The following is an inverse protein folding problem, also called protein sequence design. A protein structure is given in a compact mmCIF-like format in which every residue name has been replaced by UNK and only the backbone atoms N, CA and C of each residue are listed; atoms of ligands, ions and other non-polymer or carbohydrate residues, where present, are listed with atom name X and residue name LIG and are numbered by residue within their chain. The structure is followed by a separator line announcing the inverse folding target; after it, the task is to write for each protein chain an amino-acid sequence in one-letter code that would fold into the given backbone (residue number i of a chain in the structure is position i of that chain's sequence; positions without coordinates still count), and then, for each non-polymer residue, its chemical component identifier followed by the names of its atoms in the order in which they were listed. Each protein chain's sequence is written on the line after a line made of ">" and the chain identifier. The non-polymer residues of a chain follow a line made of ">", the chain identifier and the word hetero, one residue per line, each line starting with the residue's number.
data_IF_503360127183
#
_entry.id   IF_503360127183
#
_cell.length_a   1.000
_cell.length_b   1.000
_cell.length_c   1.000
_cell.angle_alpha   90.00
_cell.angle_beta   90.00
_cell.angle_gamma   90.00
#
_symmetry.space_group_name_H-M   'P 1'
#
loop_
_entity.id
_entity.type
_entity.pdbx_description
1 polymer ?
#
# COMPACT_ATOMS: atom_id res chain seq x y z
N UNK A 1 -28.22 -30.78 -23.34
CA UNK A 1 -28.63 -29.60 -24.19
C UNK A 1 -29.86 -28.94 -24.07
N UNK A 2 -29.37 -27.86 -22.77
CA UNK A 2 -28.48 -26.85 -23.12
C UNK A 2 -28.61 -26.29 -21.51
N UNK A 3 -26.96 -26.25 -20.82
CA UNK A 3 -27.81 -26.04 -19.17
C UNK A 3 -27.51 -24.44 -18.98
N UNK A 4 -28.10 -23.74 -17.78
CA UNK A 4 -28.09 -22.72 -17.15
C UNK A 4 -27.23 -21.83 -17.14
N UNK A 5 -26.32 -22.28 -17.43
CA UNK A 5 -24.33 -20.93 -17.53
C UNK A 5 -24.28 -20.32 -18.20
N UNK A 6 -25.49 -20.32 -19.45
CA UNK A 6 -25.33 -18.53 -20.57
C UNK A 6 -25.75 -17.27 -19.64
N UNK A 7 -26.39 -17.38 -18.69
CA UNK A 7 -26.64 -16.33 -18.29
C UNK A 7 -25.27 -15.52 -17.48
N UNK A 8 -24.18 -15.09 -18.56
CA UNK A 8 -22.66 -14.22 -17.45
C UNK A 8 -23.30 -13.10 -18.05
N UNK A 9 -23.20 -12.11 -17.15
CA UNK A 9 -22.91 -10.62 -17.70
C UNK A 9 -23.97 -9.66 -17.94
N UNK A 10 -25.28 -9.76 -17.44
CA UNK A 10 -26.07 -8.18 -17.05
C UNK A 10 -25.59 -7.63 -17.00
N UNK A 11 -24.83 -6.66 -16.79
CA UNK A 11 -24.92 -5.01 -15.75
C UNK A 11 -25.78 -4.67 -15.26
N UNK A 12 -25.99 -5.21 -13.34
CA UNK A 12 -27.04 -4.54 -12.86
C UNK A 12 -26.90 -2.82 -12.92
N UNK A 13 -28.40 -2.48 -12.92
CA UNK A 13 -28.52 -1.50 -12.53
C UNK A 13 -27.99 -1.18 -10.81
N UNK A 14 -27.68 0.22 -10.66
CA UNK A 14 -26.89 0.69 -9.53
C UNK A 14 -27.89 2.11 -9.39
N UNK A 15 -28.19 1.77 -7.97
CA UNK A 15 -28.85 3.21 -7.66
C UNK A 15 -27.82 3.98 -6.60
N UNK A 16 -28.12 5.23 -6.86
CA UNK A 16 -27.51 5.92 -5.97
C UNK A 16 -28.12 7.03 -5.29
N UNK A 17 -27.48 7.70 -3.84
CA UNK A 17 -28.17 9.25 -3.18
C UNK A 17 -27.21 10.01 -3.27
N UNK A 18 -27.49 10.71 -3.36
CA UNK A 18 -26.77 11.95 -2.90
C UNK A 18 -27.22 12.87 -1.56
N UNK A 19 -26.46 13.32 -0.43
CA UNK A 19 -27.43 14.00 0.31
C UNK A 19 -26.41 15.44 0.28
N UNK A 20 -27.46 15.97 0.28
CA UNK A 20 -27.26 17.80 0.16
C UNK A 20 -26.52 18.34 1.71
N UNK A 21 -25.44 18.68 1.42
CA UNK A 21 -24.38 19.47 2.49
C UNK A 21 -25.06 20.72 3.38
N UNK A 22 -25.40 21.49 1.83
CA UNK A 22 -25.69 22.81 2.74
C UNK A 22 -26.78 22.71 3.63
N UNK A 23 -26.85 23.93 4.54
CA UNK A 23 -28.35 24.38 5.52
C UNK A 23 -28.00 22.93 6.19
N UNK A 24 -27.20 22.12 6.57
CA UNK A 24 -27.61 20.88 7.06
C UNK A 24 -26.44 20.89 8.48
N UNK A 25 -26.93 20.32 9.42
CA UNK A 25 -25.85 20.04 10.41
C UNK A 25 -25.61 18.43 10.32
N UNK A 26 -23.93 18.36 10.51
CA UNK A 26 -23.01 17.01 10.74
C UNK A 26 -24.34 15.98 11.35
N UNK A 27 -24.62 16.14 12.46
CA UNK A 27 -25.54 14.54 12.92
C UNK A 27 -26.66 14.22 11.75
N UNK A 28 -27.34 15.71 11.02
CA UNK A 28 -28.69 15.68 10.19
C UNK A 28 -27.78 14.30 9.05
N UNK A 29 -27.04 14.83 8.33
CA UNK A 29 -26.02 14.58 7.22
C UNK A 29 -25.53 12.77 7.93
N UNK A 30 -24.81 12.56 8.95
CA UNK A 30 -24.77 11.45 9.58
C UNK A 30 -25.69 10.38 9.75
N UNK A 31 -26.93 10.94 10.35
CA UNK A 31 -27.87 9.98 10.42
C UNK A 31 -28.67 9.53 9.08
N UNK A 32 -28.47 10.23 7.75
CA UNK A 32 -29.01 10.63 6.50
C UNK A 32 -27.70 8.81 5.82
N UNK A 33 -26.88 9.31 6.34
CA UNK A 33 -25.47 8.46 5.91
C UNK A 33 -25.98 7.17 6.07
N UNK A 34 -25.87 6.52 7.76
CA UNK A 34 -26.29 5.45 8.08
C UNK A 34 -27.58 4.71 7.80
N UNK A 35 -28.76 5.67 7.47
CA UNK A 35 -29.99 5.21 6.25
C UNK A 35 -29.98 5.13 5.26
N UNK A 36 -29.19 5.36 4.55
CA UNK A 36 -28.29 4.92 3.15
C UNK A 36 -27.76 3.74 3.04
N UNK A 37 -26.90 3.50 4.16
CA UNK A 37 -26.03 2.50 4.74
C UNK A 37 -26.86 1.09 4.37
N UNK A 38 -27.98 1.74 5.50
CA UNK A 38 -28.96 0.58 6.08
C UNK A 38 -29.94 -0.52 5.26
N UNK A 39 -30.50 0.72 4.35
CA UNK A 39 -30.71 0.60 3.15
C UNK A 39 -30.44 -0.13 1.76
N UNK A 40 -28.77 -0.18 2.17
CA UNK A 40 -28.21 -1.04 0.85
C UNK A 40 -27.83 -0.69 -0.45
N UNK A 41 -27.80 0.46 -0.25
CA UNK A 41 -27.48 1.62 -1.91
C UNK A 41 -26.33 1.49 -2.37
N UNK A 42 -26.28 1.47 -3.63
CA UNK A 42 -25.16 0.88 -3.85
C UNK A 42 -24.16 1.92 -3.98
N UNK A 43 -24.07 3.54 -3.99
CA UNK A 43 -23.38 4.27 -3.61
C UNK A 43 -23.89 5.82 -2.87
N UNK A 44 -22.96 6.16 -2.64
CA UNK A 44 -23.66 7.43 -1.38
C UNK A 44 -22.53 8.99 -1.73
N UNK A 45 -23.64 10.18 -2.33
CA UNK A 45 -22.15 11.33 -2.98
C UNK A 45 -22.97 12.50 -1.91
N UNK A 46 -22.07 13.30 -1.72
CA UNK A 46 -21.68 14.85 -1.58
C UNK A 46 -21.35 15.70 -2.68
N UNK A 47 -21.80 16.57 -2.27
CA UNK A 47 -21.81 18.50 -3.28
C UNK A 47 -20.56 18.20 -2.99
N UNK A 48 -19.22 19.00 -4.21
CA UNK A 48 -18.31 19.65 -3.61
C UNK A 48 -18.18 21.33 -3.70
N UNK A 49 -18.90 21.69 -2.61
CA UNK A 49 -19.24 23.46 -2.89
C UNK A 49 -18.07 24.40 -1.55
N UNK A 50 -17.81 24.93 -1.98
CA UNK A 50 -16.95 25.63 -0.31
C UNK A 50 -18.33 26.67 0.30
N UNK A 51 -19.50 27.06 -0.80
CA UNK A 51 -20.24 28.04 0.07
C UNK A 51 -21.52 27.13 -0.46
N UNK A 52 -23.00 27.89 -0.10
CA UNK A 52 -24.22 27.23 -0.44
C UNK A 52 -24.07 27.80 -1.81
N UNK A 53 -24.61 27.31 -2.60
CA UNK A 53 -24.99 27.70 -3.88
C UNK A 53 -26.55 28.51 -4.34
N UNK A 54 -27.40 27.62 -3.36
CA UNK A 54 -28.71 28.60 -3.46
C UNK A 54 -29.07 29.08 -1.74
N UNK A 55 -30.35 29.45 -1.81
CA UNK A 55 -30.76 29.85 -0.35
C UNK A 55 -30.03 30.93 0.58
N UNK A 56 -29.08 30.82 1.57
CA UNK A 56 -28.54 31.53 2.95
C UNK A 56 -27.60 31.10 2.47
N UNK A 57 -26.53 32.22 1.25
CA UNK A 57 -24.93 32.18 1.28
C UNK A 57 -24.18 32.22 2.60
N UNK A 58 -24.60 32.57 3.23
CA UNK A 58 -23.89 32.39 5.12
C UNK A 58 -24.57 31.16 5.45
N UNK A 59 -24.91 30.26 5.33
CA UNK A 59 -25.58 29.15 5.77
C UNK A 59 -24.49 28.49 6.07
N UNK A 60 -24.47 27.11 6.63
CA UNK A 60 -23.58 25.94 6.86
C UNK A 60 -23.62 25.74 5.50
N UNK A 61 -22.31 25.07 5.71
CA UNK A 61 -21.74 23.95 4.33
C UNK A 61 -20.65 23.48 4.50
N UNK A 62 -20.44 22.39 4.85
CA UNK A 62 -19.34 21.29 4.84
C UNK A 62 -18.32 20.96 4.19
N UNK A 63 -17.25 21.07 4.33
CA UNK A 63 -16.07 20.65 3.18
C UNK A 63 -16.54 19.33 2.98
N UNK A 64 -16.11 18.78 1.48
CA UNK A 64 -16.77 17.71 0.94
C UNK A 64 -15.73 16.62 1.63
N UNK A 65 -14.19 17.48 1.15
CA UNK A 65 -13.16 15.73 1.55
C UNK A 65 -12.98 15.68 2.75
N UNK A 66 -13.68 16.33 3.73
CA UNK A 66 -14.00 16.08 5.32
C UNK A 66 -14.87 15.09 5.45
N UNK A 67 -16.23 15.75 4.66
CA UNK A 67 -17.41 14.65 4.81
C UNK A 67 -17.19 13.36 4.14
N UNK A 68 -16.29 13.18 3.06
CA UNK A 68 -15.95 11.73 2.76
C UNK A 68 -15.20 11.03 3.65
N UNK A 69 -14.39 11.57 4.71
CA UNK A 69 -13.44 10.92 5.33
C UNK A 69 -14.20 10.25 6.39
N UNK A 70 -15.24 11.16 6.76
CA UNK A 70 -16.44 10.68 8.13
C UNK A 70 -17.17 10.11 7.83
N UNK A 71 -18.10 9.64 6.16
CA UNK A 71 -18.49 8.99 5.50
C UNK A 71 -18.21 7.58 5.75
N UNK A 72 -16.96 7.34 5.40
CA UNK A 72 -15.82 5.97 5.05
C UNK A 72 -15.77 5.49 6.98
N UNK A 73 -15.83 6.46 7.50
CA UNK A 73 -16.33 6.15 9.41
C UNK A 73 -17.37 5.07 9.62
N UNK A 74 -18.16 5.80 9.42
CA UNK A 74 -19.66 5.72 9.54
C UNK A 74 -20.53 4.67 8.61
N UNK A 75 -19.96 4.36 7.53
CA UNK A 75 -20.53 3.19 6.20
C UNK A 75 -19.60 2.32 6.32
N UNK A 76 -20.32 1.36 6.24
CA UNK A 76 -19.69 -0.22 5.52
C UNK A 76 -19.89 -0.11 3.72
N UNK A 77 -20.99 -0.63 3.27
CA UNK A 77 -21.32 -1.08 2.51
C UNK A 77 -21.13 -0.14 0.98
N UNK A 78 -21.48 1.10 0.77
CA UNK A 78 -22.38 2.54 -0.58
C UNK A 78 -20.35 2.17 -0.72
N UNK A 79 -20.68 3.12 -1.69
CA UNK A 79 -19.53 3.61 -2.51
C UNK A 79 -19.82 4.57 -2.48
N UNK A 80 -18.36 5.83 -2.43
CA UNK A 80 -18.49 6.95 -1.69
C UNK A 80 -18.04 7.94 -2.85
N UNK A 81 -18.41 9.10 -2.82
CA UNK A 81 -17.43 9.98 -3.07
C UNK A 81 -17.62 11.59 -3.63
N UNK A 82 -17.81 12.53 -4.48
CA UNK A 82 -18.26 13.65 -4.38
C UNK A 82 -18.98 13.86 -6.03
N UNK A 83 -20.37 14.02 -5.95
CA UNK A 83 -20.83 14.33 -7.35
C UNK A 83 -20.87 15.95 -7.27
N UNK A 84 -20.63 16.95 -7.60
CA UNK A 84 -19.17 16.47 -8.61
C UNK A 84 -17.96 17.25 -8.19
N UNK A 85 -16.69 16.86 -7.46
CA UNK A 85 -15.85 17.01 -7.50
C UNK A 85 -15.30 18.59 -8.20
N UNK A 86 -14.94 20.00 -7.37
CA UNK A 86 -14.67 20.71 -8.05
C UNK A 86 -13.55 21.11 -8.57
N UNK A 87 -12.99 20.23 -9.22
CA UNK A 87 -11.12 20.23 -9.75
C UNK A 87 -10.79 21.56 -10.22
N UNK A 88 -10.86 22.21 -10.79
CA UNK A 88 -10.60 23.31 -11.16
C UNK A 88 -10.09 24.79 -9.78
N UNK A 89 -11.22 24.48 -8.73
CA UNK A 89 -11.05 25.44 -7.92
C UNK A 89 -10.04 24.65 -6.09
N UNK A 90 -9.79 23.21 -6.84
CA UNK A 90 -8.88 22.97 -6.23
C UNK A 90 -7.15 22.98 -6.45
N UNK A 91 -6.15 23.07 -5.65
CA UNK A 91 -4.64 22.40 -6.27
C UNK A 91 -4.47 21.45 -6.56
N UNK A 92 -4.25 21.11 -7.96
CA UNK A 92 -3.89 19.90 -8.51
C UNK A 92 -2.74 19.08 -7.98
N UNK A 93 -2.19 19.94 -7.14
CA UNK A 93 -0.89 19.15 -6.96
C UNK A 93 -0.89 18.56 -5.47
N UNK A 94 -1.76 19.41 -4.92
CA UNK A 94 -1.95 18.71 -3.26
C UNK A 94 -2.53 17.91 -3.47
N UNK A 95 -3.96 17.90 -4.29
CA UNK A 95 -4.60 16.38 -4.65
C UNK A 95 -3.49 14.93 -5.22
N UNK A 96 -2.63 15.46 -6.13
CA UNK A 96 -1.68 14.59 -6.65
C UNK A 96 -0.79 13.54 -5.38
N UNK A 97 -0.58 15.35 -4.54
CA UNK A 97 0.35 14.51 -3.30
C UNK A 97 0.04 13.88 -2.07
N UNK A 98 -1.47 14.06 -2.03
CA UNK A 98 -2.68 13.01 -0.97
C UNK A 98 -2.54 12.18 -1.38
N UNK A 99 -3.58 11.87 -2.85
CA UNK A 99 -3.48 10.16 -3.42
C UNK A 99 -2.48 9.58 -3.54
N UNK A 100 -0.43 10.36 -3.90
CA UNK A 100 0.51 9.44 -3.99
C UNK A 100 0.88 8.72 -2.52
N UNK A 101 0.48 9.98 -1.46
CA UNK A 101 1.06 9.18 0.13
C UNK A 101 0.17 8.12 0.19
N UNK A 102 -1.45 8.45 0.22
CA UNK A 102 -1.89 7.13 0.60
C UNK A 102 -2.33 5.85 -0.31
N UNK A 103 -1.16 6.38 -1.15
CA UNK A 103 -1.20 4.74 -2.26
C UNK A 103 0.05 4.22 -1.20
N UNK A 104 0.92 5.40 -1.10
CA UNK A 104 2.05 4.80 -0.37
C UNK A 104 1.91 4.32 0.44
N UNK A 105 1.38 4.82 1.74
CA UNK A 105 0.54 3.99 3.23
C UNK A 105 0.15 2.66 3.19
N UNK A 106 -0.82 2.34 2.16
CA UNK A 106 -1.64 1.87 1.70
C UNK A 106 -0.81 0.48 1.22
N UNK A 107 0.58 0.76 0.22
CA UNK A 107 1.11 -0.01 -0.12
C UNK A 107 2.35 -0.83 1.11
N UNK A 108 2.82 0.39 1.54
CA UNK A 108 3.41 -0.06 3.17
C UNK A 108 2.78 -1.01 4.38
N UNK A 109 1.48 -0.61 4.31
CA UNK A 109 0.33 -1.13 5.58
C UNK A 109 0.67 -2.70 4.24
N UNK A 110 0.31 -3.24 3.35
CA UNK A 110 0.58 -4.40 2.54
C UNK A 110 1.85 -5.30 2.68
N UNK A 111 2.62 -4.25 2.56
CA UNK A 111 4.03 -4.78 2.28
C UNK A 111 4.48 -6.12 4.29
N UNK A 112 3.80 -4.64 5.08
CA UNK A 112 4.22 -5.35 6.27
C UNK A 112 3.28 -6.31 6.84
N UNK A 113 2.28 -6.49 6.09
CA UNK A 113 0.83 -7.35 6.38
C UNK A 113 1.38 -8.88 5.78
N UNK A 114 1.81 -8.63 4.24
CA UNK A 114 2.64 -9.79 3.97
C UNK A 114 3.99 -10.47 4.65
N UNK A 115 4.66 -9.82 5.04
CA UNK A 115 6.22 -9.68 6.44
C UNK A 115 5.91 -10.37 7.19
N UNK A 116 5.29 -9.73 7.89
CA UNK A 116 4.45 -10.32 9.36
C UNK A 116 3.95 -12.00 9.06
N UNK A 117 3.18 -12.27 7.83
CA UNK A 117 3.08 -13.46 7.13
C UNK A 117 4.55 -14.64 6.78
N UNK A 118 5.56 -13.98 7.49
CA UNK A 118 6.64 -15.04 6.27
C UNK A 118 6.89 -14.26 4.94
N UNK A 119 6.10 -13.53 4.40
CA UNK A 119 6.14 -13.35 2.51
C UNK A 119 7.14 -12.08 2.55
N UNK A 120 8.29 -12.10 2.18
CA UNK A 120 9.36 -11.37 2.04
C UNK A 120 9.28 -10.42 0.38
N UNK A 121 8.99 -9.43 0.29
CA UNK A 121 9.38 -9.47 -0.76
C UNK A 121 10.65 -9.00 -1.92
N UNK A 122 10.80 -9.32 -2.59
CA UNK A 122 12.21 -8.84 -3.65
C UNK A 122 12.35 -10.63 -4.31
N UNK A 123 13.55 -10.54 -4.99
CA UNK A 123 14.04 -11.56 -5.76
C UNK A 123 15.12 -12.20 -5.02
N UNK A 124 14.55 -13.64 -4.85
CA UNK A 124 15.41 -14.17 -4.07
C UNK A 124 16.97 -14.79 -4.64
N UNK A 125 17.73 -14.78 -3.39
CA UNK A 125 19.09 -14.69 -3.76
C UNK A 125 19.91 -15.60 -4.73
N UNK A 126 20.37 -15.86 -6.33
CA UNK A 126 20.74 -16.86 -6.70
C UNK A 126 21.79 -17.57 -5.92
N UNK A 127 22.77 -16.75 -5.14
CA UNK A 127 23.90 -17.50 -4.30
C UNK A 127 23.30 -17.70 -3.43
N UNK A 128 23.16 -19.33 -2.63
CA UNK A 128 23.17 -19.46 -1.53
C UNK A 128 24.27 -19.42 -0.44
N UNK A 129 24.03 -19.38 0.80
CA UNK A 129 25.18 -19.55 1.54
C UNK A 129 26.55 -20.07 1.21
N UNK A 130 26.06 -22.08 1.33
CA UNK A 130 26.08 -22.86 1.19
C UNK A 130 27.32 -22.87 -0.49
N UNK A 131 27.08 -22.03 -1.44
CA UNK A 131 27.47 -21.60 -2.81
C UNK A 131 28.64 -20.60 -2.29
N UNK A 132 28.45 -19.62 -1.46
CA UNK A 132 29.45 -18.48 -1.16
C UNK A 132 30.63 -19.22 -0.02
N UNK A 133 30.22 -19.96 0.98
CA UNK A 133 31.24 -20.58 1.55
C UNK A 133 32.54 -21.30 0.92
N UNK A 134 31.28 -21.85 -0.57
CA UNK A 134 32.50 -22.39 -1.32
C UNK A 134 33.26 -21.84 -2.22
N UNK A 135 32.83 -20.78 -2.31
CA UNK A 135 33.67 -20.01 -3.32
C UNK A 135 35.00 -19.30 -2.17
N UNK A 136 34.51 -18.87 -1.10
CA UNK A 136 35.30 -18.26 -0.36
C UNK A 136 36.27 -19.11 -0.27
N UNK A 137 36.15 -20.42 0.12
CA UNK A 137 36.95 -21.68 0.17
C UNK A 137 38.35 -21.74 -0.76
N UNK A 138 37.70 -21.91 -2.10
CA UNK A 138 38.30 -21.81 -3.23
C UNK A 138 38.96 -20.95 -3.65
N UNK A 139 38.60 -20.23 -3.14
CA UNK A 139 39.16 -18.98 -3.49
C UNK A 139 40.18 -18.53 -3.00
N UNK A 140 40.49 -19.12 -1.86
CA UNK A 140 41.55 -19.24 -0.41
C UNK A 140 42.77 -19.87 -1.00
N UNK A 141 42.70 -21.10 -1.92
CA UNK A 141 43.23 -22.02 -2.22
C UNK A 141 44.01 -21.40 -3.57
N UNK A 142 43.51 -20.10 -3.94
CA UNK A 142 43.68 -19.26 -5.09
C UNK A 142 43.24 -19.36 -6.50
N UNK A 143 42.05 -20.27 -6.68
CA UNK A 143 41.20 -20.23 -7.79
C UNK A 143 40.53 -19.37 -8.24
N UNK A 144 40.32 -18.97 -9.67
CA UNK A 144 39.95 -17.50 -10.03
C UNK A 144 37.79 -18.17 -9.32
N UNK A 145 37.35 -17.41 -10.11
CA UNK A 145 35.86 -17.24 -10.17
C UNK A 145 34.96 -17.78 -11.10
N UNK A 146 35.81 -17.44 -12.18
CA UNK A 146 35.95 -18.17 -13.61
C UNK A 146 36.00 -19.82 -13.41
N UNK A 147 37.02 -20.08 -12.71
CA UNK A 147 37.25 -21.89 -12.53
C UNK A 147 36.56 -22.30 -11.69
N UNK A 148 35.81 -21.29 -10.80
CA UNK A 148 35.24 -22.39 -9.52
C UNK A 148 33.48 -22.49 -10.28
N UNK A 149 33.09 -21.22 -10.98
CA UNK A 149 31.66 -21.04 -11.51
C UNK A 149 30.87 -22.35 -12.05
N UNK A 150 31.64 -23.30 -12.57
CA UNK A 150 31.00 -24.10 -13.86
C UNK A 150 30.60 -24.92 -12.73
N UNK A 151 31.73 -25.58 -11.58
CA UNK A 151 31.00 -26.48 -10.73
C UNK A 151 29.86 -26.21 -9.51
N UNK A 152 29.33 -24.65 -9.96
CA UNK A 152 28.31 -24.68 -9.06
C UNK A 152 26.65 -24.51 -9.78
N UNK A 153 25.95 -25.62 -9.05
CA UNK A 153 24.57 -25.13 -9.52
C UNK A 153 23.30 -24.49 -8.46
N UNK A 154 22.67 -23.87 -9.03
CA UNK A 154 21.14 -23.30 -8.61
C UNK A 154 20.54 -24.25 -7.85
N UNK A 155 20.49 -24.72 -6.64
CA UNK A 155 19.78 -25.57 -6.37
C UNK A 155 17.92 -25.41 -6.75
N UNK A 156 16.91 -24.19 -6.62
CA UNK A 156 15.94 -23.99 -6.76
C UNK A 156 15.45 -22.81 -7.88
N UNK A 157 14.58 -22.62 -8.25
CA UNK A 157 13.61 -21.52 -8.97
C UNK A 157 13.74 -21.49 -10.74
N UNK A 158 13.65 -20.90 -11.09
CA UNK A 158 13.87 -21.10 -12.66
C UNK A 158 14.81 -21.58 -13.49
N UNK A 159 15.58 -21.38 -12.93
CA UNK A 159 17.37 -21.64 -13.11
C UNK A 159 18.15 -22.41 -12.78
N UNK A 160 17.30 -23.79 -11.94
CA UNK A 160 17.50 -24.45 -11.18
C UNK A 160 18.07 -25.76 -12.49
N UNK A 161 19.51 -26.42 -11.95
CA UNK A 161 20.45 -26.51 -12.54
C UNK A 161 21.55 -26.24 -13.51
N UNK A 162 20.97 -24.93 -13.45
CA UNK A 162 22.49 -24.09 -14.11
C UNK A 162 23.77 -23.46 -13.24
N UNK A 163 24.36 -23.05 -14.28
CA UNK A 163 25.59 -22.66 -13.08
C UNK A 163 25.12 -20.90 -12.90
N UNK A 164 25.33 -20.51 -11.45
CA UNK A 164 25.48 -18.51 -11.36
C UNK A 164 26.03 -18.28 -12.38
N UNK A 165 25.78 -17.09 -12.72
CA UNK A 165 26.99 -15.84 -13.57
C UNK A 165 27.73 -15.85 -12.81
N UNK A 166 29.15 -15.09 -13.43
CA UNK A 166 29.84 -14.75 -12.96
C UNK A 166 29.54 -13.48 -11.87
N UNK A 167 29.40 -12.95 -12.58
CA UNK A 167 28.38 -11.20 -12.29
C UNK A 167 27.70 -11.83 -10.50
N UNK A 168 27.05 -12.63 -10.77
CA UNK A 168 26.22 -12.95 -9.57
C UNK A 168 27.18 -13.41 -8.22
N UNK A 169 28.26 -13.91 -8.68
CA UNK A 169 29.87 -14.65 -7.88
C UNK A 169 30.07 -13.55 -7.46
N UNK A 170 30.61 -12.35 -7.85
CA UNK A 170 31.43 -11.32 -7.78
C UNK A 170 30.01 -10.17 -7.12
N UNK A 171 29.06 -10.41 -6.98
CA UNK A 171 28.21 -9.19 -6.02
C UNK A 171 28.07 -10.24 -4.90
N UNK A 172 27.92 -11.46 -4.93
CA UNK A 172 27.99 -11.79 -3.09
C UNK A 172 29.02 -11.77 -2.71
N UNK A 173 30.03 -12.17 -3.45
CA UNK A 173 31.32 -11.93 -2.54
C UNK A 173 31.42 -10.32 -2.06
N UNK A 174 30.99 -9.30 -2.65
CA UNK A 174 31.46 -7.54 -2.70
C UNK A 174 30.45 -7.52 -1.59
N UNK A 175 29.01 -7.90 -1.56
CA UNK A 175 28.39 -7.94 -0.49
C UNK A 175 28.87 -8.66 0.99
N UNK A 176 29.66 -10.06 0.94
CA UNK A 176 29.90 -10.53 2.23
C UNK A 176 31.60 -9.91 2.51
N UNK A 177 32.11 -9.35 1.71
CA UNK A 177 33.29 -7.97 2.07
C UNK A 177 32.86 -7.00 2.51
N UNK A 178 31.38 -6.48 2.17
CA UNK A 178 30.84 -5.08 2.80
C UNK A 178 30.92 -5.74 4.13
N UNK A 179 30.03 -6.66 4.48
CA UNK A 179 29.27 -7.36 5.60
C UNK A 179 30.50 -7.86 6.78
N UNK A 180 31.81 -7.92 6.32
CA UNK A 180 33.29 -8.12 7.12
C UNK A 180 33.68 -6.94 7.34
N UNK A 181 33.74 -5.65 6.83
CA UNK A 181 34.11 -4.63 7.00
C UNK A 181 33.84 -3.63 8.04
N UNK A 182 32.06 -3.48 8.19
CA UNK A 182 31.46 -2.95 8.40
C UNK A 182 30.33 -4.11 9.54
N UNK A 183 30.72 -4.52 10.97
CA UNK A 183 29.86 -5.19 11.11
C UNK A 183 28.99 -4.70 12.22
N UNK A 184 29.58 -3.56 12.55
CA UNK A 184 28.96 -2.49 13.36
C UNK A 184 27.68 -1.65 12.87
N UNK A 185 27.78 -1.17 11.40
CA UNK A 185 26.67 -1.05 10.38
C UNK A 185 25.57 -1.87 10.50
N UNK A 186 25.91 -2.82 10.03
CA UNK A 186 24.48 -3.95 10.25
C UNK A 186 23.97 -4.10 11.96
N UNK A 187 24.85 -4.10 12.72
CA UNK A 187 24.32 -4.20 13.89
C UNK A 187 23.23 -2.95 14.43
N UNK A 188 23.60 -1.87 14.32
CA UNK A 188 23.37 -0.42 14.25
C UNK A 188 21.78 -0.12 13.23
N UNK A 189 21.89 -1.01 11.62
CA UNK A 189 20.64 -1.08 11.06
C UNK A 189 20.02 -1.88 11.81
N UNK A 190 20.04 -3.19 11.95
CA UNK A 190 19.35 -4.16 12.84
C UNK A 190 18.75 -3.77 13.86
N UNK A 191 19.14 -2.72 14.72
CA UNK A 191 19.64 -2.05 16.28
C UNK A 191 18.17 -1.11 15.94
N UNK A 192 18.42 0.09 14.84
CA UNK A 192 17.38 1.24 14.59
C UNK A 192 16.08 0.09 13.63
N UNK A 193 16.46 -0.84 13.09
CA UNK A 193 15.01 -1.58 12.34
C UNK A 193 14.24 -2.02 13.91
N UNK A 194 15.12 -2.82 14.79
CA UNK A 194 14.24 -3.04 16.06
C UNK A 194 13.53 -2.04 16.88
N UNK A 195 14.44 -0.41 16.96
CA UNK A 195 13.61 0.37 17.35
C UNK A 195 12.67 1.21 16.57
N UNK A 196 12.30 0.85 15.31
CA UNK A 196 11.33 1.42 14.23
C UNK A 196 10.55 0.62 14.39
N UNK A 197 10.51 -0.85 14.79
CA UNK A 197 9.34 -2.10 15.40
C UNK A 197 8.84 -1.51 16.54
N UNK A 198 9.24 -1.17 17.59
CA UNK A 198 9.26 -1.10 18.75
C UNK A 198 8.52 0.68 19.00
N UNK A 199 8.50 1.23 17.89
CA UNK A 199 8.26 2.72 18.33
C UNK A 199 6.69 2.76 18.21
N UNK A 200 5.81 2.89 18.98
CA UNK A 200 4.28 3.00 19.06
C UNK A 200 4.31 4.39 18.50
N UNK A 201 3.63 4.19 17.25
CA UNK A 201 3.19 5.74 16.50
C UNK A 201 2.09 6.00 17.76
N UNK A 202 2.57 8.01 17.79
CA UNK A 202 2.36 8.52 19.00
C UNK A 202 0.39 8.36 18.40
N UNK A 203 -0.20 7.87 19.44
CA UNK A 203 -1.93 7.88 19.39
C UNK A 203 -2.29 9.26 19.73
N UNK A 204 -3.19 9.31 18.24
CA UNK A 204 -3.85 10.92 18.23
C UNK A 204 -3.66 11.41 19.24
N UNK A 205 -3.63 13.03 20.15
CA UNK A 205 -3.88 13.51 20.66
C UNK A 205 -5.47 13.47 21.17
N UNK A 206 -6.20 13.35 22.26
CA UNK A 206 -7.23 13.85 22.41
C UNK A 206 -7.82 15.37 22.09
N UNK A 207 -8.71 15.44 21.60
CA UNK A 207 -9.31 16.73 21.44
C UNK A 207 -9.63 17.27 23.09
N UNK A 208 -9.15 18.24 23.28
CA UNK A 208 -10.42 18.74 24.65
C UNK A 208 -10.97 19.37 24.19
N UNK A 209 -12.07 19.16 24.91
CA UNK A 209 -13.57 19.41 24.72
C UNK A 209 -14.03 20.75 25.19
#
# INVERSE_FOLDING_TARGET
>A
MHTDDEVRSRKQAKVCVQVQAMHSSYDRLRAAWREVDRLGFDSLWVPDHFFPWAGDEKGTNLEAWTLLAAMGAETSTPTLGTLVSAYAYRNADLMAETERENIRESTLEGLETAARKGKHGGRPPVITDDMLHTVLRRRAKGESVEQIQPDMIIPTGKRKGQSPSVASIYRALAEHAKLEAYPEAIEAAHADFGALQNSEVPGARPCRS
#
